data_IF_183115501501
#
_entry.id   IF_183115501501
#
_cell.length_a   1.000
_cell.length_b   1.000
_cell.length_c   1.000
_cell.angle_alpha   90.00
_cell.angle_beta   90.00
_cell.angle_gamma   90.00
#
_symmetry.space_group_name_H-M   'P 1'
#
loop_
_entity.id
_entity.type
_entity.pdbx_description
1 polymer ?
#
# COMPACT_ATOMS: atom_id res chain seq x y z
N UNK A 1 -19.49 -43.16 5.54
CA UNK A 1 -18.13 -42.88 5.10
C UNK A 1 -18.11 -41.64 4.44
N UNK A 2 -17.88 -40.47 4.72
CA UNK A 2 -17.92 -39.45 3.64
C UNK A 2 -16.21 -39.07 3.71
N UNK A 3 -15.98 -38.25 2.52
CA UNK A 3 -14.73 -38.46 1.99
C UNK A 3 -14.68 -37.13 1.68
N UNK A 4 -14.35 -36.29 3.21
CA UNK A 4 -14.40 -35.06 2.74
C UNK A 4 -13.22 -34.29 1.66
N UNK A 5 -13.64 -33.87 0.70
CA UNK A 5 -12.22 -33.60 -0.17
C UNK A 5 -11.61 -32.16 0.28
N UNK A 6 -10.02 -32.62 0.29
CA UNK A 6 -9.15 -31.62 1.23
C UNK A 6 -8.94 -30.48 -0.15
N UNK A 7 -9.49 -29.72 0.58
CA UNK A 7 -9.04 -28.13 -0.18
C UNK A 7 -7.91 -27.67 -0.25
N UNK A 8 -7.26 -27.89 -1.69
CA UNK A 8 -6.08 -27.78 -1.91
C UNK A 8 -5.90 -26.15 -2.13
N UNK A 9 -6.10 -25.67 -1.29
CA UNK A 9 -5.35 -24.23 -1.36
C UNK A 9 -4.27 -24.03 -2.26
N UNK A 10 -4.06 -23.71 -3.15
CA UNK A 10 -2.47 -23.30 -4.46
C UNK A 10 -1.94 -22.54 -4.03
N UNK A 11 -1.43 -22.41 -2.53
CA UNK A 11 -0.53 -21.48 -2.30
C UNK A 11 1.01 -21.38 -2.91
N UNK A 12 1.26 -20.20 -3.59
CA UNK A 12 2.50 -20.69 -3.81
C UNK A 12 3.23 -21.14 -2.80
N UNK A 13 4.67 -21.53 -2.81
CA UNK A 13 5.12 -22.77 -1.41
C UNK A 13 6.21 -21.64 -1.19
N UNK A 14 6.02 -19.92 -1.22
CA UNK A 14 7.17 -19.55 -0.67
C UNK A 14 6.71 -19.17 0.91
N UNK A 15 7.34 -19.44 1.72
CA UNK A 15 7.50 -19.16 2.89
C UNK A 15 8.56 -18.28 3.78
N UNK A 16 8.17 -16.98 4.87
CA UNK A 16 8.80 -16.93 5.65
C UNK A 16 9.67 -17.68 6.85
N UNK A 17 11.01 -17.74 6.37
CA UNK A 17 11.97 -18.81 7.32
C UNK A 17 12.10 -18.69 9.03
N UNK A 18 11.90 -17.32 9.61
CA UNK A 18 11.48 -17.44 10.71
C UNK A 18 10.06 -17.81 11.29
N UNK A 19 9.19 -17.14 10.86
CA UNK A 19 7.60 -17.79 11.45
C UNK A 19 7.02 -18.64 10.79
N UNK A 20 7.88 -19.40 9.64
CA UNK A 20 7.34 -20.59 8.64
C UNK A 20 5.87 -20.44 8.12
N UNK A 21 4.63 -19.13 8.00
CA UNK A 21 3.98 -19.24 7.36
C UNK A 21 4.20 -18.39 5.61
N UNK A 22 2.68 -18.93 4.94
CA UNK A 22 3.02 -18.69 3.59
C UNK A 22 3.12 -16.98 3.75
N UNK A 23 3.71 -16.61 2.41
CA UNK A 23 3.12 -15.62 1.99
C UNK A 23 1.80 -15.12 1.18
N UNK A 24 1.30 -14.37 1.56
CA UNK A 24 0.26 -13.46 0.40
C UNK A 24 0.59 -12.53 0.19
N UNK A 25 0.18 -12.46 -1.16
CA UNK A 25 0.04 -10.69 -2.00
C UNK A 25 0.10 -9.70 -0.84
N UNK A 26 -0.58 -9.41 0.42
CA UNK A 26 -0.65 -8.52 1.28
C UNK A 26 0.63 -8.06 1.96
N UNK A 27 1.50 -9.31 1.91
CA UNK A 27 2.46 -9.10 2.66
C UNK A 27 3.64 -8.59 2.48
N UNK A 28 3.92 -7.75 3.68
CA UNK A 28 5.45 -6.84 3.30
C UNK A 28 7.06 -8.10 3.45
N UNK A 29 7.77 -8.17 2.33
CA UNK A 29 7.72 -9.45 2.38
C UNK A 29 9.94 -7.94 2.35
N UNK A 30 11.16 -8.12 2.93
CA UNK A 30 11.76 -7.77 2.88
C UNK A 30 13.00 -9.17 2.54
N UNK A 31 13.84 -8.87 2.19
CA UNK A 31 14.88 -9.36 1.78
C UNK A 31 16.35 -8.71 2.25
N UNK A 32 17.27 -9.27 2.48
CA UNK A 32 18.83 -8.77 3.14
C UNK A 32 19.39 -8.70 1.84
N UNK A 33 19.83 -7.48 1.51
CA UNK A 33 20.47 -7.29 0.12
C UNK A 33 21.88 -7.59 -0.06
N UNK A 34 22.54 -8.41 1.25
CA UNK A 34 23.95 -9.17 1.09
C UNK A 34 23.49 -10.92 0.24
N UNK A 35 22.27 -11.31 0.86
CA UNK A 35 22.23 -12.42 0.27
C UNK A 35 20.81 -13.69 -0.23
N UNK A 36 20.30 -12.06 -0.15
CA UNK A 36 18.71 -12.45 -1.26
C UNK A 36 17.64 -13.52 -0.30
N UNK A 37 17.85 -13.68 1.12
CA UNK A 37 16.87 -14.40 1.79
C UNK A 37 15.65 -13.75 2.35
N UNK A 38 14.25 -13.97 2.24
CA UNK A 38 13.15 -13.08 2.06
C UNK A 38 12.68 -13.54 3.45
N UNK A 39 12.04 -12.49 4.43
CA UNK A 39 11.37 -11.98 5.59
C UNK A 39 9.79 -11.71 5.38
N UNK A 40 8.95 -11.89 6.30
CA UNK A 40 8.34 -10.71 6.49
C UNK A 40 8.63 -9.67 7.80
N UNK A 41 8.37 -8.32 7.22
CA UNK A 41 8.89 -7.27 7.41
C UNK A 41 9.47 -7.47 8.91
N UNK A 42 7.83 -7.65 9.88
CA UNK A 42 7.96 -7.49 10.86
C UNK A 42 8.41 -8.63 11.81
N UNK A 43 8.49 -10.08 11.19
CA UNK A 43 9.92 -11.02 11.51
C UNK A 43 11.13 -10.70 11.13
N UNK A 44 11.87 -9.89 10.19
CA UNK A 44 12.87 -9.62 10.51
C UNK A 44 13.51 -8.55 11.33
N UNK A 45 12.66 -7.37 11.16
CA UNK A 45 12.83 -6.61 12.05
C UNK A 45 13.01 -6.72 13.68
N UNK A 46 12.16 -7.87 13.83
CA UNK A 46 12.23 -8.16 15.23
C UNK A 46 13.91 -9.39 15.34
N UNK A 47 13.80 -10.21 14.87
CA UNK A 47 15.45 -10.69 14.67
C UNK A 47 16.39 -9.80 14.43
N UNK A 48 16.46 -8.54 13.92
CA UNK A 48 17.55 -7.24 13.55
C UNK A 48 17.51 -6.44 15.19
N UNK A 49 16.67 -6.57 16.10
CA UNK A 49 16.70 -6.18 17.27
C UNK A 49 17.74 -6.81 18.06
N UNK A 50 17.77 -8.34 18.12
CA UNK A 50 18.55 -8.90 18.49
C UNK A 50 20.06 -9.27 17.73
N UNK A 51 19.80 -9.57 16.45
CA UNK A 51 21.15 -9.95 16.10
C UNK A 51 21.21 -9.06 14.54
N UNK A 52 22.62 -8.91 14.15
CA UNK A 52 22.54 -7.78 12.52
C UNK A 52 22.87 -8.59 11.53
N UNK A 53 22.38 -10.25 11.57
CA UNK A 53 22.80 -11.06 11.22
C UNK A 53 21.18 -11.66 10.08
N UNK A 54 21.38 -12.75 8.61
CA UNK A 54 20.38 -12.91 8.18
C UNK A 54 20.08 -14.26 9.15
N UNK A 55 18.94 -14.54 9.25
CA UNK A 55 18.06 -15.52 10.04
C UNK A 55 18.23 -16.99 9.59
N UNK A 56 18.62 -16.94 7.87
CA UNK A 56 18.63 -18.06 7.84
C UNK A 56 20.00 -18.93 6.89
N UNK A 57 20.85 -17.74 6.74
CA UNK A 57 22.37 -18.07 6.47
C UNK A 57 23.25 -17.29 7.40
N UNK A 58 22.78 -16.31 8.51
CA UNK A 58 24.18 -15.42 9.26
C UNK A 58 25.13 -14.82 8.61
N UNK A 59 24.88 -14.53 7.06
CA UNK A 59 25.92 -13.19 6.40
C UNK A 59 25.17 -12.35 7.39
N UNK A 60 26.74 -10.67 7.36
CA UNK A 60 26.18 -9.95 7.67
C UNK A 60 25.22 -9.38 6.75
N UNK A 61 23.61 -8.81 7.94
CA UNK A 61 22.39 -7.90 7.63
C UNK A 61 21.68 -7.04 9.14
N UNK A 62 22.49 -5.52 7.86
CA UNK A 62 21.87 -4.18 8.54
C UNK A 62 20.75 -3.69 8.35
N UNK A 63 20.46 -2.75 9.35
CA UNK A 63 18.80 -2.79 8.51
C UNK A 63 18.74 -1.24 7.41
N UNK A 64 20.11 -0.57 7.00
CA UNK A 64 20.29 0.00 5.98
C UNK A 64 20.13 -1.05 4.84
N UNK A 65 20.64 -2.20 4.91
CA UNK A 65 20.83 -2.83 3.78
C UNK A 65 19.79 -4.22 3.23
N UNK A 66 18.83 -3.68 4.10
CA UNK A 66 17.52 -4.83 3.68
C UNK A 66 16.48 -3.98 2.70
N UNK A 67 15.92 -4.41 2.27
CA UNK A 67 15.26 -4.00 0.96
C UNK A 67 13.42 -4.50 0.64
N UNK A 68 12.87 -3.45 0.30
CA UNK A 68 11.20 -3.98 -0.07
C UNK A 68 11.50 -5.06 -1.28
N UNK A 69 10.69 -6.09 -1.15
CA UNK A 69 10.66 -7.42 -2.58
C UNK A 69 9.31 -7.10 -3.06
N UNK A 70 8.95 -6.97 -4.02
CA UNK A 70 7.26 -7.61 -4.09
C UNK A 70 7.26 -8.84 -5.30
N UNK A 71 6.96 -10.09 -4.64
CA UNK A 71 6.46 -11.04 -5.21
C UNK A 71 5.43 -10.93 -5.67
N UNK A 72 5.46 -11.36 -7.47
CA UNK A 72 4.26 -11.17 -8.53
C UNK A 72 3.55 -12.66 -8.21
N UNK A 73 2.71 -13.21 -6.96
CA UNK A 73 1.79 -14.08 -6.82
C UNK A 73 0.49 -14.15 -8.11
N UNK A 74 0.99 -15.78 -8.74
CA UNK A 74 0.43 -15.94 -9.93
C UNK A 74 -0.39 -17.49 -9.53
N UNK A 75 -1.51 -18.00 -10.16
CA UNK A 75 -1.80 -19.39 -9.88
C UNK A 75 -1.18 -19.66 -11.02
N UNK A 76 -0.61 -21.00 -11.10
CA UNK A 76 0.12 -21.88 -12.07
C UNK A 76 -1.50 -22.25 -13.10
N UNK A 77 -1.58 -21.31 -14.51
CA UNK A 77 -2.67 -22.17 -15.04
C UNK A 77 -2.51 -23.27 -16.06
N UNK A 78 -3.11 -24.09 -16.03
CA UNK A 78 -3.56 -25.43 -16.41
C UNK A 78 -4.22 -25.00 -17.52
N UNK A 79 -3.79 -24.01 -18.28
CA UNK A 79 -4.98 -23.81 -19.90
C UNK A 79 -3.95 -23.24 -20.92
N UNK A 80 -4.56 -23.02 -22.27
CA UNK A 80 -3.83 -22.71 -23.24
C UNK A 80 -4.18 -21.15 -22.86
N UNK A 81 -3.27 -20.26 -23.25
CA UNK A 81 -3.19 -18.72 -24.03
C UNK A 81 -4.04 -17.97 -23.42
N UNK A 82 -4.78 -18.34 -22.11
CA UNK A 82 -5.82 -17.08 -21.33
C UNK A 82 -4.91 -16.11 -20.82
N UNK A 83 -5.19 -14.35 -21.48
CA UNK A 83 -4.82 -13.54 -20.85
C UNK A 83 -5.06 -13.59 -19.34
N UNK A 84 -3.69 -13.15 -18.56
CA UNK A 84 -4.01 -13.08 -16.58
C UNK A 84 -5.26 -12.72 -16.66
N UNK A 85 -5.85 -13.04 -15.68
CA UNK A 85 -7.16 -12.89 -14.84
C UNK A 85 -6.85 -11.12 -14.54
N UNK A 86 -7.55 -10.35 -15.04
CA UNK A 86 -6.78 -8.59 -14.26
C UNK A 86 -7.21 -8.59 -13.18
N UNK A 87 -6.60 -8.61 -12.54
CA UNK A 87 -6.98 -8.44 -10.77
C UNK A 87 -7.35 -7.10 -10.14
N UNK A 88 -8.70 -7.00 -9.49
CA UNK A 88 -9.23 -5.80 -9.99
C UNK A 88 -8.89 -4.91 -9.12
N UNK A 89 -7.83 -4.61 -8.31
CA UNK A 89 -7.37 -4.12 -7.27
C UNK A 89 -5.67 -4.34 -7.84
N UNK A 90 -5.20 -3.37 -8.10
CA UNK A 90 -3.63 -3.12 -8.36
C UNK A 90 -3.01 -1.67 -8.01
N UNK A 91 -1.91 -2.22 -7.26
CA UNK A 91 -0.66 -1.08 -6.68
C UNK A 91 0.11 -1.32 -8.08
N UNK A 92 0.48 -0.22 -8.60
CA UNK A 92 1.42 0.13 -9.58
C UNK A 92 2.77 0.86 -9.66
N UNK A 93 3.59 0.47 -9.53
CA UNK A 93 5.18 1.56 -9.18
C UNK A 93 4.58 2.04 -10.60
N UNK A 94 4.67 3.31 -10.53
CA UNK A 94 4.80 4.90 -11.66
C UNK A 94 6.46 4.45 -12.18
N UNK A 95 6.63 4.09 -13.59
CA UNK A 95 7.49 4.55 -14.05
C UNK A 95 7.98 5.81 -14.38
N UNK A 96 8.78 6.91 -13.91
CA UNK A 96 8.77 8.33 -13.93
C UNK A 96 9.67 8.60 -15.09
N UNK A 97 9.90 7.41 -16.41
CA UNK A 97 10.09 8.35 -17.48
C UNK A 97 9.02 8.33 -18.21
N UNK A 98 7.75 7.20 -17.60
CA UNK A 98 6.63 7.48 -18.50
C UNK A 98 6.10 9.04 -18.69
N UNK A 99 5.25 9.36 -20.10
CA UNK A 99 4.67 10.50 -19.84
C UNK A 99 3.31 10.59 -20.26
N UNK A 100 2.52 9.08 -20.04
CA UNK A 100 1.49 9.14 -19.78
C UNK A 100 1.34 8.39 -18.43
N UNK A 101 0.27 8.37 -17.74
CA UNK A 101 -0.17 7.24 -16.92
C UNK A 101 -0.87 6.30 -17.24
N UNK A 102 -0.96 5.09 -16.59
CA UNK A 102 -1.66 3.60 -16.75
C UNK A 102 -3.11 3.90 -16.87
N UNK A 103 -3.76 3.18 -17.45
CA UNK A 103 -5.09 2.93 -17.85
C UNK A 103 -5.47 2.42 -16.48
N UNK A 104 -7.06 2.83 -16.20
CA UNK A 104 -7.48 2.71 -14.88
C UNK A 104 -7.23 3.25 -13.65
N UNK A 105 -6.09 3.99 -13.93
CA UNK A 105 -5.50 4.73 -12.39
C UNK A 105 -6.98 5.22 -11.72
N UNK A 106 -6.63 5.78 -10.55
CA UNK A 106 -8.28 5.97 -10.02
C UNK A 106 -7.85 7.72 -9.94
N UNK A 107 -8.60 8.42 -10.32
CA UNK A 107 -8.58 10.08 -10.52
C UNK A 107 -9.50 10.16 -9.30
N UNK A 108 -8.88 11.27 -8.29
CA UNK A 108 -9.56 11.19 -7.02
C UNK A 108 -9.87 12.65 -6.51
N UNK A 109 -9.85 13.88 -8.15
CA UNK A 109 -10.33 15.47 -7.30
C UNK A 109 -9.00 16.00 -8.30
N UNK A 110 -9.21 17.29 -8.01
CA UNK A 110 -7.93 18.11 -8.13
C UNK A 110 -6.98 19.12 -7.16
N UNK A 111 -5.70 19.47 -7.31
CA UNK A 111 -5.17 20.45 -6.82
C UNK A 111 -5.28 21.52 -6.68
N UNK A 112 -5.02 22.71 -5.91
CA UNK A 112 -5.21 23.82 -5.83
C UNK A 112 -5.31 24.78 -7.17
N UNK A 113 -3.76 23.80 -8.03
CA UNK A 113 -3.83 24.66 -9.12
C UNK A 113 -4.29 23.76 -10.44
N UNK A 114 -5.64 23.22 -10.13
CA UNK A 114 -7.09 22.72 -10.79
C UNK A 114 -6.06 21.49 -11.87
N UNK A 115 -4.65 20.82 -11.20
CA UNK A 115 -4.37 19.69 -12.05
C UNK A 115 -5.19 18.47 -11.23
N UNK A 116 -5.08 16.89 -12.21
CA UNK A 116 -6.10 16.20 -11.70
C UNK A 116 -5.07 15.05 -10.72
N UNK A 117 -5.55 14.74 -9.36
CA UNK A 117 -4.97 14.53 -8.61
C UNK A 117 -5.53 12.91 -8.75
N UNK A 118 -4.42 12.15 -8.22
CA UNK A 118 -4.82 10.38 -8.20
C UNK A 118 -4.75 10.00 -7.12
N UNK A 119 -5.38 8.63 -6.89
CA UNK A 119 -5.05 7.96 -5.32
C UNK A 119 -3.43 7.29 -5.88
N UNK A 120 -2.15 7.45 -4.75
CA UNK A 120 -0.93 7.06 -5.00
C UNK A 120 -0.69 6.46 -3.69
N UNK A 121 0.32 5.97 -3.39
CA UNK A 121 0.80 5.71 -2.49
C UNK A 121 2.39 6.06 -2.04
N UNK A 122 3.66 6.06 -0.53
CA UNK A 122 4.78 5.90 -0.63
C UNK A 122 5.36 5.60 0.07
N UNK A 123 6.69 5.22 0.39
CA UNK A 123 6.92 4.49 1.30
C UNK A 123 7.60 6.06 2.54
N UNK A 124 7.55 5.78 3.86
CA UNK A 124 8.77 6.74 4.64
C UNK A 124 8.82 6.08 5.93
N UNK A 125 9.90 6.24 6.27
CA UNK A 125 10.43 5.27 6.98
C UNK A 125 9.90 4.52 7.87
N UNK A 126 9.35 3.15 7.22
CA UNK A 126 8.80 2.04 7.44
C UNK A 126 7.64 1.99 7.24
N UNK A 127 6.42 3.59 6.99
CA UNK A 127 5.17 3.15 6.96
C UNK A 127 4.78 3.25 5.35
N UNK A 128 4.06 2.31 5.10
CA UNK A 128 3.32 3.05 3.93
C UNK A 128 2.20 3.92 4.08
N UNK A 129 2.18 5.05 3.20
CA UNK A 129 1.61 6.46 3.53
C UNK A 129 0.69 6.35 2.15
N UNK A 130 -0.62 6.40 2.72
CA UNK A 130 -1.61 7.20 1.48
C UNK A 130 -0.87 8.64 0.99
N UNK A 131 -1.43 8.89 -0.50
CA UNK A 131 -0.82 9.94 -0.81
C UNK A 131 -1.57 10.45 -2.10
N UNK A 132 -1.41 11.67 -2.29
CA UNK A 132 -2.35 12.29 -3.45
C UNK A 132 -1.05 12.26 -5.12
N UNK A 133 -1.13 11.26 -5.83
CA UNK A 133 -0.12 11.91 -6.96
C UNK A 133 -0.53 13.05 -8.28
N UNK A 134 -0.43 14.14 -8.50
CA UNK A 134 -0.24 14.69 -9.79
C UNK A 134 0.43 14.69 -10.95
N UNK A 135 0.36 13.89 -12.21
CA UNK A 135 0.93 13.97 -12.92
C UNK A 135 1.84 14.90 -13.92
N UNK A 136 1.08 16.23 -13.64
CA UNK A 136 1.41 17.18 -14.42
C UNK A 136 2.78 17.57 -13.80
N UNK A 137 3.21 17.27 -12.83
CA UNK A 137 4.46 18.00 -11.61
C UNK A 137 4.97 16.77 -11.50
N UNK A 138 4.81 15.26 -11.56
CA UNK A 138 5.35 14.15 -11.26
C UNK A 138 5.46 14.02 -9.70
N UNK A 139 4.79 15.07 -9.26
CA UNK A 139 4.79 14.51 -7.13
C UNK A 139 3.23 14.06 -6.61
N UNK A 140 3.94 13.11 -5.50
CA UNK A 140 3.40 12.36 -4.63
C UNK A 140 3.33 13.69 -3.80
N UNK A 141 2.04 13.24 -2.77
CA UNK A 141 1.95 14.10 -1.63
C UNK A 141 1.53 13.34 -0.34
N UNK A 142 2.38 12.98 0.14
CA UNK A 142 1.56 12.35 1.73
C UNK A 142 1.67 13.57 3.43
N UNK A 143 1.33 13.06 4.14
CA UNK A 143 1.32 13.43 5.26
C UNK A 143 1.97 12.48 6.53
N UNK A 144 3.08 13.03 7.09
CA UNK A 144 3.88 12.02 8.33
C UNK A 144 4.29 13.07 9.01
N UNK A 145 4.48 12.60 10.62
CA UNK A 145 5.23 13.00 11.63
C UNK A 145 4.62 14.73 11.62
N UNK A 146 3.52 15.18 11.64
CA UNK A 146 3.18 16.50 11.71
C UNK A 146 3.44 17.39 10.58
N UNK A 147 4.06 16.64 9.51
CA UNK A 147 4.35 17.33 8.20
C UNK A 147 4.20 16.88 6.96
N UNK A 148 3.74 17.50 5.96
CA UNK A 148 3.59 17.07 4.64
C UNK A 148 4.62 17.08 3.77
N UNK A 149 4.94 15.50 2.96
CA UNK A 149 5.88 15.28 2.31
C UNK A 149 5.65 15.08 0.82
N UNK A 150 6.59 15.83 -0.23
CA UNK A 150 6.65 15.39 -1.58
C UNK A 150 7.75 14.37 -2.02
N UNK A 151 6.58 13.18 -2.58
CA UNK A 151 7.89 12.23 -3.19
C UNK A 151 7.95 12.61 -4.99
N UNK A 152 9.25 12.31 -5.59
CA UNK A 152 9.48 12.47 -6.79
C UNK A 152 9.37 11.22 -7.45
N UNK A 153 9.54 9.90 -6.66
CA UNK A 153 10.38 8.91 -7.22
C UNK A 153 9.10 7.83 -6.17
N UNK A 154 9.42 6.77 -6.55
CA UNK A 154 9.10 5.41 -5.85
C UNK A 154 7.50 5.61 -5.18
N UNK A 155 6.95 5.96 -6.63
CA UNK A 155 5.26 6.55 -5.92
C UNK A 155 4.23 5.11 -6.56
N UNK A 156 3.59 4.31 -5.96
CA UNK A 156 3.04 3.27 -6.38
C UNK A 156 1.42 4.38 -6.66
N UNK A 157 0.91 4.46 -7.66
CA UNK A 157 -0.96 4.54 -8.03
C UNK A 157 -1.46 3.53 -8.19
N UNK A 158 -2.83 3.77 -7.36
CA UNK A 158 -3.95 2.59 -7.81
C UNK A 158 -4.79 2.52 -8.54
N UNK A 159 -4.98 1.33 -9.54
CA UNK A 159 -5.49 0.99 -10.92
C UNK A 159 -6.81 0.30 -10.42
N UNK A 160 -7.94 0.02 -10.45
CA UNK A 160 -8.59 -0.31 -10.29
C UNK A 160 -9.50 -0.54 -11.81
N UNK A 161 -10.09 -2.05 -11.95
CA UNK A 161 -10.42 -2.86 -12.99
C UNK A 161 -11.53 -3.63 -12.57
N UNK A 162 -12.87 -3.82 -13.10
CA UNK A 162 -14.34 -4.67 -12.45
C UNK A 162 -14.32 -4.27 -11.49
N UNK A 163 -13.93 -3.14 -10.89
CA UNK A 163 -14.46 -2.58 -9.44
C UNK A 163 -15.42 -0.94 -9.98
N UNK A 164 -16.28 -0.80 -8.97
CA UNK A 164 -16.98 0.16 -8.52
C UNK A 164 -16.15 0.84 -7.38
N UNK A 165 -15.61 2.26 -7.43
CA UNK A 165 -14.95 2.91 -6.51
C UNK A 165 -16.76 3.73 -5.84
N UNK A 166 -16.72 3.54 -4.34
CA UNK A 166 -17.42 4.04 -3.79
C UNK A 166 -16.33 5.29 -2.16
N UNK A 167 -16.72 6.34 -2.24
CA UNK A 167 -16.48 7.18 -0.59
C UNK A 167 -17.68 6.51 -0.04
N UNK A 168 -17.06 6.17 1.95
CA UNK A 168 -18.30 6.15 2.50
C UNK A 168 -17.95 7.07 3.20
N UNK A 169 -18.72 7.77 4.39
CA UNK A 169 -18.83 8.52 5.61
C UNK A 169 -18.12 7.84 6.64
N UNK A 170 -17.08 8.65 7.22
CA UNK A 170 -16.33 7.85 8.17
C UNK A 170 -16.24 9.10 9.22
N UNK A 171 -15.56 9.01 10.50
CA UNK A 171 -15.49 9.91 11.24
C UNK A 171 -14.72 9.46 12.77
N UNK A 172 -13.82 10.10 13.12
CA UNK A 172 -13.03 9.86 14.40
C UNK A 172 -12.46 7.90 13.87
N UNK A 173 -11.69 8.19 13.26
CA UNK A 173 -10.78 6.55 13.04
C UNK A 173 -11.97 5.68 12.51
N UNK A 174 -13.20 5.66 12.15
CA UNK A 174 -14.07 4.82 11.55
C UNK A 174 -13.64 4.85 9.98
N UNK A 175 -14.19 3.40 9.70
CA UNK A 175 -14.07 2.85 7.93
C UNK A 175 -15.34 1.69 8.14
N UNK A 176 -15.00 1.31 6.93
CA UNK A 176 -16.16 0.01 6.45
C UNK A 176 -15.18 -1.04 6.28
N UNK A 177 -15.85 -2.22 6.69
CA UNK A 177 -15.05 -3.29 6.04
C UNK A 177 -15.05 -3.60 4.76
N UNK A 178 -15.62 -3.23 3.50
CA UNK A 178 -14.87 -3.03 2.42
C UNK A 178 -13.72 -1.91 2.35
N UNK A 179 -13.54 -0.94 2.97
CA UNK A 179 -12.47 0.34 2.97
C UNK A 179 -11.34 -0.55 2.73
N UNK A 180 -10.62 0.21 1.19
CA UNK A 180 -9.12 -0.58 1.26
C UNK A 180 -8.44 0.08 2.00
N UNK A 181 -7.58 -0.84 2.27
CA UNK A 181 -5.86 -0.92 3.03
C UNK A 181 -5.02 -0.55 2.49
N UNK A 182 -5.19 1.15 2.15
CA UNK A 182 -3.99 1.67 1.39
C UNK A 182 -2.60 2.24 1.74
N UNK A 183 -2.90 1.85 3.15
CA UNK A 183 -1.19 2.18 4.01
C UNK A 183 -1.21 1.35 5.34
N UNK A 184 -0.06 1.38 5.85
CA UNK A 184 -0.03 0.92 7.33
C UNK A 184 0.94 1.96 7.53
N UNK A 185 1.29 2.14 9.59
CA UNK A 185 2.13 2.56 10.23
C UNK A 185 3.38 1.53 10.33
N UNK A 186 4.28 2.17 10.92
CA UNK A 186 5.54 1.39 11.21
C UNK A 186 5.12 -0.07 11.96
N UNK A 187 4.28 0.17 13.14
CA UNK A 187 3.93 -1.07 13.52
C UNK A 187 2.95 -1.82 13.09
N UNK A 188 2.86 -1.32 11.72
CA UNK A 188 2.05 -2.41 11.04
C UNK A 188 0.20 -1.92 10.94
N UNK A 189 -0.15 -0.98 11.54
CA UNK A 189 -1.30 -1.01 11.62
C UNK A 189 -1.98 -0.36 10.17
N UNK A 190 -3.12 -0.63 10.01
CA UNK A 190 -3.77 -0.63 8.52
C UNK A 190 -4.44 1.17 8.79
N UNK A 191 -3.89 1.70 7.19
CA UNK A 191 -3.93 3.16 6.96
C UNK A 191 -5.13 3.23 6.10
N UNK A 192 -6.29 4.02 6.20
CA UNK A 192 -7.00 4.21 4.88
C UNK A 192 -6.69 5.24 4.08
N UNK A 193 -7.33 5.32 2.78
CA UNK A 193 -7.22 5.97 2.22
C UNK A 193 -8.47 7.91 2.19
N UNK A 194 -8.60 8.41 2.96
CA UNK A 194 -9.69 9.39 3.00
C UNK A 194 -9.73 10.42 2.09
N UNK A 195 -10.76 10.68 2.11
CA UNK A 195 -11.17 12.64 1.46
C UNK A 195 -11.94 13.23 2.70
N UNK A 196 -11.23 14.44 2.69
CA UNK A 196 -12.00 15.31 3.16
C UNK A 196 -11.98 16.92 2.83
N UNK A 197 -13.20 17.08 3.22
CA UNK A 197 -13.40 19.32 3.21
C UNK A 197 -12.36 20.19 3.78
N UNK A 198 -11.41 20.40 2.98
CA UNK A 198 -10.53 21.64 4.26
C UNK A 198 -10.12 22.37 2.96
N UNK A 199 -10.29 24.04 3.78
CA UNK A 199 -9.44 25.43 2.66
C UNK A 199 -10.92 25.07 1.49
N UNK A 200 -12.31 24.60 1.62
CA UNK A 200 -12.78 24.72 0.84
C UNK A 200 -12.53 23.76 -0.46
N UNK A 201 -11.74 22.76 -0.37
CA UNK A 201 -11.19 21.93 -1.00
C UNK A 201 -11.57 20.34 -1.19
N UNK A 202 -12.03 19.43 -1.25
CA UNK A 202 -12.13 18.28 -1.55
C UNK A 202 -10.58 17.67 -1.14
N UNK A 203 -9.61 17.28 -0.27
CA UNK A 203 -8.49 16.52 -0.25
C UNK A 203 -8.40 15.27 0.23
N UNK A 204 -7.31 14.54 0.06
CA UNK A 204 -6.91 13.30 -0.12
C UNK A 204 -6.36 13.54 1.16
N UNK A 205 -6.14 12.44 2.12
CA UNK A 205 -5.57 12.23 3.58
C UNK A 205 -5.46 10.60 3.51
N UNK A 206 -4.73 10.57 5.06
CA UNK A 206 -4.71 9.19 5.57
C UNK A 206 -5.66 9.05 6.73
N UNK A 207 -6.31 8.22 6.80
CA UNK A 207 -7.27 7.81 7.99
C UNK A 207 -6.71 7.11 8.65
N UNK A 208 -6.34 7.06 9.98
CA UNK A 208 -5.60 6.56 11.05
C UNK A 208 -6.49 6.17 12.27
N UNK A 209 -6.87 4.84 11.92
CA UNK A 209 -7.82 4.48 13.09
C UNK A 209 -7.52 4.80 14.68
N UNK A 210 -6.34 4.20 14.98
CA UNK A 210 -6.06 4.70 16.32
C UNK A 210 -5.91 5.89 16.35
N UNK A 211 -5.71 6.63 15.95
CA UNK A 211 -5.43 8.26 16.10
C UNK A 211 -6.57 8.80 16.04
N UNK A 212 -7.83 7.99 15.63
CA UNK A 212 -9.32 8.51 15.68
C UNK A 212 -9.39 10.03 14.84
N UNK A 213 -8.89 9.91 13.58
CA UNK A 213 -8.49 11.22 12.75
C UNK A 213 -7.69 10.51 11.21
N UNK A 214 -8.38 11.44 10.31
CA UNK A 214 -7.95 12.48 8.92
C UNK A 214 -7.07 12.81 9.11
N UNK A 215 -5.60 12.31 8.26
CA UNK A 215 -4.66 13.56 8.37
C UNK A 215 -4.27 14.05 7.04
N UNK A 216 -4.36 15.21 6.31
CA UNK A 216 -4.66 15.60 5.49
C UNK A 216 -3.08 16.51 5.13
N UNK A 217 -2.43 16.58 4.35
CA UNK A 217 -1.09 17.11 4.25
C UNK A 217 -1.63 18.15 3.02
N UNK A 218 -1.33 19.90 3.85
CA UNK A 218 -1.55 21.12 3.41
C UNK A 218 -0.60 22.13 3.72
N UNK A 219 0.42 22.51 2.55
CA UNK A 219 1.04 23.82 3.30
C UNK A 219 2.12 23.55 3.77
N UNK A 220 2.78 22.38 3.65
CA UNK A 220 4.05 22.18 4.17
C UNK A 220 3.93 21.07 5.36
N UNK A 221 2.39 21.11 6.31
CA UNK A 221 1.92 20.51 7.41
C UNK A 221 1.34 19.48 7.43
N UNK A 222 1.01 18.69 8.23
CA UNK A 222 -0.40 17.53 8.41
C UNK A 222 -1.35 18.10 8.92
N UNK A 223 -2.72 18.62 8.49
CA UNK A 223 -3.59 19.04 9.30
C UNK A 223 -4.70 17.62 9.54
N UNK A 224 -5.34 17.87 10.67
CA UNK A 224 -6.53 17.16 11.35
C UNK A 224 -8.12 17.30 10.57
N UNK A 225 -8.68 15.81 9.94
CA UNK A 225 -9.71 16.51 10.07
C UNK A 225 -10.61 15.33 10.52
N UNK A 226 -11.21 15.37 11.01
CA UNK A 226 -12.36 14.44 12.18
C UNK A 226 -13.37 13.94 10.86
N UNK A 227 -13.88 14.59 10.07
CA UNK A 227 -15.22 14.27 9.45
C UNK A 227 -14.82 14.18 7.97
N UNK A 228 -14.82 12.51 7.42
CA UNK A 228 -14.07 12.20 5.72
C UNK A 228 -14.69 11.31 5.31
N UNK A 229 -14.82 10.59 4.29
CA UNK A 229 -15.03 9.75 3.57
C UNK A 229 -14.04 8.81 3.46
N UNK A 230 -14.41 7.48 3.48
CA UNK A 230 -13.38 6.24 3.22
C UNK A 230 -13.39 5.81 1.98
N UNK A 231 -12.22 5.50 0.77
CA UNK A 231 -12.37 4.92 -0.36
C UNK A 231 -12.66 3.03 0.13
N UNK A 232 -13.58 2.84 -0.68
CA UNK A 232 -13.88 1.37 -0.55
C UNK A 232 -14.10 1.14 -2.19
N UNK A 233 -13.41 -0.06 -2.95
CA UNK A 233 -14.19 -0.80 -3.86
C UNK A 233 -14.71 -1.78 -3.73
N UNK A 234 -16.22 -1.76 -4.43
CA UNK A 234 -16.68 -2.74 -4.98
C UNK A 234 -16.55 -3.82 -5.82
N UNK A 235 -16.76 -5.18 -6.12
CA UNK A 235 -16.41 -5.95 -7.04
C UNK A 235 -17.37 -5.82 -8.06
N UNK A 236 -17.51 -5.95 -9.19
CA UNK A 236 -18.37 -6.24 -9.93
C UNK A 236 -19.05 -7.57 -10.59
#
# INVERSE_FOLDING_TARGET
MEVKARNKSSSLGVICAICSEFYTPYDVIFYSASCGHNFHKVCLTRWLNISLTCPQCRSSCHRDNIRRIYLNFSERREGKGEEPPKVPIQWVPLDYKATKLPKGVVKCGFDNKGNSTYVARVYLNNDLLPASYVAKNKTALCSWDCQAYEFFSEVEVLILTECDLKWVPGTKGSYSSDALQTGYSEDGEVTYTGRGLYDGTVRLGKVHPSHEVMYIPHRGLEVNVPDYEVLVAIPR
#
